data_IF_982777019515
#
_entry.id   IF_982777019515
#
_cell.length_a   1.000
_cell.length_b   1.000
_cell.length_c   1.000
_cell.angle_alpha   90.00
_cell.angle_beta   90.00
_cell.angle_gamma   90.00
#
_symmetry.space_group_name_H-M   'P 1'
#
loop_
_entity.id
_entity.type
_entity.pdbx_description
1 polymer ?
#
# COMPACT_ATOMS: atom_id res chain seq x y z
N UNK A 1 -10.93 4.19 27.88
CA UNK A 1 -12.05 4.98 27.14
C UNK A 1 -12.38 3.51 25.93
N UNK A 2 -13.54 3.34 26.03
CA UNK A 2 -14.30 2.28 24.81
C UNK A 2 -14.70 3.15 23.38
N UNK A 3 -13.65 2.92 22.51
CA UNK A 3 -14.32 3.63 21.22
C UNK A 3 -15.52 3.02 20.59
N UNK A 4 -16.47 4.00 20.89
CA UNK A 4 -17.25 3.01 20.02
C UNK A 4 -17.31 2.67 18.54
N UNK A 5 -18.05 1.09 18.98
CA UNK A 5 -18.19 0.00 17.42
C UNK A 5 -19.22 0.01 16.34
N UNK A 6 -18.53 1.30 15.65
CA UNK A 6 -19.38 1.55 14.84
C UNK A 6 -18.77 1.96 13.49
N UNK A 7 -18.45 0.74 12.56
CA UNK A 7 -17.48 1.50 11.09
C UNK A 7 -18.37 1.87 10.62
N UNK A 8 -18.84 3.25 10.62
CA UNK A 8 -19.46 4.03 9.67
C UNK A 8 -18.70 3.96 8.49
N UNK A 9 -19.42 3.16 7.54
CA UNK A 9 -18.53 2.97 5.96
C UNK A 9 -18.61 4.61 5.55
N UNK A 10 -17.44 4.51 4.62
CA UNK A 10 -17.14 5.72 4.11
C UNK A 10 -18.20 6.69 2.75
N UNK A 11 -18.89 8.05 2.90
CA UNK A 11 -19.64 7.82 2.01
C UNK A 11 -19.15 7.53 0.82
N UNK A 12 -17.89 7.79 0.35
CA UNK A 12 -16.91 7.53 -0.44
C UNK A 12 -16.73 6.51 -1.12
N UNK A 13 -16.63 5.35 -0.31
CA UNK A 13 -15.98 4.36 -0.17
C UNK A 13 -16.97 3.42 0.75
N UNK A 14 -18.07 3.23 0.38
CA UNK A 14 -18.85 2.51 1.15
C UNK A 14 -18.74 1.25 1.29
N UNK A 15 -18.07 0.57 0.64
CA UNK A 15 -17.70 -1.07 -0.03
C UNK A 15 -16.30 -1.06 0.63
N UNK A 16 -15.49 -0.28 0.82
CA UNK A 16 -14.35 -0.37 1.34
C UNK A 16 -13.26 0.41 0.55
N UNK A 17 -11.85 1.10 1.26
CA UNK A 17 -10.93 1.78 1.06
C UNK A 17 -9.57 1.46 1.46
N UNK A 18 -9.12 1.31 -0.05
CA UNK A 18 -7.77 0.30 -0.57
C UNK A 18 -6.70 1.82 -0.61
N UNK A 19 -5.68 1.41 0.46
CA UNK A 19 -4.26 2.01 0.36
C UNK A 19 -3.16 1.60 -0.53
N UNK A 20 -3.04 2.44 -1.16
CA UNK A 20 -2.10 2.07 -2.78
C UNK A 20 -0.69 2.61 -2.44
N UNK A 21 0.41 1.97 -2.44
CA UNK A 21 1.67 2.46 -2.11
C UNK A 21 2.11 2.29 -3.90
N UNK A 22 2.76 3.33 -4.47
CA UNK A 22 3.01 3.46 -5.99
C UNK A 22 4.24 4.39 -5.88
N UNK A 23 5.30 3.52 -6.63
CA UNK A 23 6.53 4.10 -6.97
C UNK A 23 6.67 5.54 -7.67
N UNK A 24 7.08 6.25 -6.81
CA UNK A 24 7.78 7.95 -7.67
C UNK A 24 7.53 8.28 -9.20
N UNK A 25 7.74 7.36 -9.90
CA UNK A 25 8.12 7.77 -11.33
C UNK A 25 6.78 6.84 -12.43
N UNK A 26 5.77 5.87 -11.54
CA UNK A 26 4.94 5.56 -12.13
C UNK A 26 3.49 6.56 -12.04
N UNK A 27 3.40 6.81 -13.12
CA UNK A 27 2.16 7.54 -13.67
C UNK A 27 0.99 6.97 -13.72
N UNK A 28 0.86 5.79 -13.66
CA UNK A 28 -0.44 4.75 -14.37
C UNK A 28 -1.25 4.35 -13.25
N UNK A 29 -0.81 3.80 -12.66
CA UNK A 29 -1.78 3.00 -11.00
C UNK A 29 -2.65 3.95 -10.87
N UNK A 30 -2.72 5.37 -10.41
CA UNK A 30 -3.77 5.83 -9.50
C UNK A 30 -5.17 6.03 -10.91
N UNK A 31 -4.67 6.26 -12.01
CA UNK A 31 -5.91 6.86 -13.26
C UNK A 31 -6.72 5.30 -13.67
N UNK A 32 -5.55 4.31 -13.62
CA UNK A 32 -5.84 2.80 -14.05
C UNK A 32 -7.02 2.59 -13.22
N UNK A 33 -6.24 2.52 -12.15
CA UNK A 33 -7.16 2.08 -10.51
C UNK A 33 -8.84 3.06 -10.39
N UNK A 34 -8.22 4.33 -10.52
CA UNK A 34 -9.68 4.96 -10.65
C UNK A 34 -10.53 4.73 -11.86
N UNK A 35 -10.18 4.84 -12.86
CA UNK A 35 -11.06 3.66 -14.04
C UNK A 35 -11.59 2.29 -13.61
N UNK A 36 -11.01 1.64 -13.19
CA UNK A 36 -11.44 0.34 -12.70
C UNK A 36 -11.83 -0.46 -11.64
N UNK A 37 -11.66 0.41 -10.44
CA UNK A 37 -12.14 0.17 -9.58
C UNK A 37 -13.65 0.41 -9.70
N UNK A 38 -15.01 -0.80 -9.01
CA UNK A 38 -15.94 -1.17 -8.69
C UNK A 38 -16.58 0.56 -8.16
N UNK A 39 -18.24 0.86 -8.56
CA UNK A 39 -18.55 1.75 -7.45
C UNK A 39 -18.77 1.34 -6.13
N UNK A 40 -18.36 2.44 -5.24
CA UNK A 40 -18.60 2.19 -3.54
C UNK A 40 -17.19 1.62 -3.42
N UNK A 41 -16.17 1.60 -4.52
CA UNK A 41 -14.74 0.85 -3.20
C UNK A 41 -14.03 2.41 -4.14
N UNK A 42 -12.63 2.94 -3.12
CA UNK A 42 -11.97 3.92 -3.32
C UNK A 42 -10.36 3.22 -3.26
N UNK A 43 -9.76 4.53 -3.47
CA UNK A 43 -8.25 4.39 -3.16
C UNK A 43 -7.67 5.76 -2.40
N UNK A 44 -6.72 5.48 -1.31
CA UNK A 44 -5.30 6.49 -1.18
C UNK A 44 -4.14 6.24 -0.93
N UNK A 45 -3.78 6.72 -2.16
CA UNK A 45 -2.10 6.77 -2.49
C UNK A 45 -1.26 7.39 -1.39
N UNK A 46 -0.04 6.17 -1.61
CA UNK A 46 1.14 7.33 -0.82
C UNK A 46 2.28 6.94 -1.56
N UNK A 47 2.88 7.66 -2.21
CA UNK A 47 4.14 7.76 -2.78
C UNK A 47 5.65 6.67 -2.29
N UNK A 48 6.04 5.34 -2.92
CA UNK A 48 7.17 5.09 -2.50
C UNK A 48 8.09 5.98 -3.16
N UNK A 49 8.95 6.77 -2.49
CA UNK A 49 9.92 7.80 -2.81
C UNK A 49 11.18 7.28 -2.17
N UNK A 50 12.35 7.34 -3.17
CA UNK A 50 13.49 7.04 -2.51
C UNK A 50 14.73 8.04 -3.12
N UNK A 51 15.81 8.16 -2.37
CA UNK A 51 16.90 9.04 -3.71
C UNK A 51 17.71 8.05 -4.55
N UNK A 52 18.10 6.97 -4.35
CA UNK A 52 18.75 6.11 -4.65
C UNK A 52 19.06 6.61 -6.45
N UNK A 53 20.01 6.64 -7.26
CA UNK A 53 19.96 7.00 -8.58
C UNK A 53 20.15 5.54 -9.78
N UNK A 54 20.29 4.37 -9.19
CA UNK A 54 20.14 2.83 -9.64
C UNK A 54 18.11 2.61 -9.64
N UNK A 55 17.94 2.23 -10.63
CA UNK A 55 17.07 1.83 -10.81
C UNK A 55 16.55 0.43 -10.03
N UNK A 56 17.50 -0.22 -9.92
CA UNK A 56 17.18 -1.50 -9.06
C UNK A 56 17.25 -1.56 -7.51
N UNK A 57 17.97 -0.34 -7.34
CA UNK A 57 18.40 -0.90 -5.81
C UNK A 57 17.17 0.30 -5.23
N UNK A 58 16.57 1.15 -6.37
CA UNK A 58 15.47 1.64 -6.01
C UNK A 58 13.91 0.71 -6.00
N UNK A 59 14.13 -0.08 -7.02
CA UNK A 59 13.10 -0.94 -6.58
C UNK A 59 13.01 -1.72 -5.36
N UNK A 60 14.51 -2.24 -5.28
CA UNK A 60 14.24 -3.28 -3.77
C UNK A 60 13.87 -2.73 -2.85
N UNK A 61 14.78 -0.87 -2.54
CA UNK A 61 14.13 -0.24 -1.64
C UNK A 61 12.41 -0.49 -1.17
N UNK A 62 12.21 0.23 -2.34
CA UNK A 62 10.49 0.40 -2.22
C UNK A 62 9.78 -1.18 -1.47
N UNK A 63 10.34 -2.45 -1.56
CA UNK A 63 9.79 -3.38 -1.70
C UNK A 63 10.43 -3.63 0.07
N UNK A 64 11.67 -3.54 0.38
CA UNK A 64 12.59 -3.49 1.66
C UNK A 64 11.75 -2.35 3.11
N UNK A 65 11.24 -1.26 2.49
CA UNK A 65 10.83 -0.18 3.04
C UNK A 65 9.18 -0.53 3.21
N UNK A 66 8.18 -1.55 2.93
CA UNK A 66 6.69 -1.75 2.78
C UNK A 66 6.31 -1.75 4.05
N UNK A 67 6.93 -2.05 5.03
CA UNK A 67 6.46 -1.65 6.44
C UNK A 67 6.34 -0.24 6.74
N UNK A 68 7.31 0.29 6.83
CA UNK A 68 7.31 2.01 6.95
C UNK A 68 5.90 2.70 6.41
N UNK A 69 6.45 2.01 4.61
CA UNK A 69 5.50 3.26 4.30
C UNK A 69 3.76 2.76 4.03
N UNK A 70 3.84 1.30 4.57
CA UNK A 70 2.09 0.94 4.69
C UNK A 70 2.15 2.03 5.83
N UNK A 71 2.88 2.31 7.35
CA UNK A 71 2.55 2.80 8.48
C UNK A 71 2.08 4.04 8.12
N UNK A 72 2.46 4.87 7.19
CA UNK A 72 1.74 5.94 6.33
C UNK A 72 0.12 6.04 6.18
N UNK A 73 -0.18 5.12 6.12
CA UNK A 73 -1.62 4.86 5.93
C UNK A 73 -2.42 4.60 7.20
N UNK A 74 -1.63 3.96 8.34
CA UNK A 74 -2.05 3.28 9.26
C UNK A 74 -2.73 3.84 9.88
N UNK A 75 -3.41 5.47 10.34
CA UNK A 75 -4.48 5.86 10.39
C UNK A 75 -5.39 6.37 9.70
N UNK A 76 -5.69 5.76 8.93
CA UNK A 76 -7.02 6.23 7.38
C UNK A 76 -7.55 4.41 7.87
N UNK A 77 -8.60 4.87 8.06
CA UNK A 77 -9.83 3.61 7.67
C UNK A 77 -9.92 2.87 6.68
N UNK A 78 -8.22 2.13 5.93
CA UNK A 78 -8.30 1.61 4.87
C UNK A 78 -8.39 0.00 5.20
N UNK A 79 -9.07 -0.80 4.77
CA UNK A 79 -9.21 -2.59 4.53
C UNK A 79 -8.27 -2.89 3.73
N UNK A 80 -7.23 -2.75 3.36
CA UNK A 80 -6.53 -3.13 2.69
C UNK A 80 -5.25 -2.36 2.15
N UNK A 81 -4.22 -3.08 1.90
CA UNK A 81 -2.78 -2.13 0.87
C UNK A 81 -2.73 -3.08 -0.24
N UNK A 82 -2.09 -2.28 -1.19
CA UNK A 82 -2.04 -2.60 -2.11
C UNK A 82 -0.56 -2.45 -2.48
N UNK A 83 0.88 -3.21 -3.07
CA UNK A 83 2.31 -2.86 -3.56
C UNK A 83 2.16 -2.55 -5.08
N UNK A 84 1.84 -1.07 -5.27
CA UNK A 84 2.30 -1.55 -7.39
C UNK A 84 3.60 -1.24 -7.61
N UNK A 85 4.15 -2.44 -7.23
CA UNK A 85 5.48 -2.41 -7.89
C UNK A 85 6.37 -3.89 -8.33
N UNK A 86 5.39 -4.80 -8.87
CA UNK A 86 6.29 -5.71 -10.08
C UNK A 86 7.54 -5.66 -10.09
N UNK A 87 7.91 -4.63 -10.62
CA UNK A 87 9.62 -4.66 -11.06
C UNK A 87 10.59 -4.60 -9.98
N UNK A 88 10.30 -4.68 -8.65
CA UNK A 88 10.62 -5.16 -7.52
C UNK A 88 11.01 -6.88 -7.06
N UNK A 89 9.97 -7.88 -7.52
CA UNK A 89 9.72 -8.84 -7.89
C UNK A 89 10.90 -10.06 -8.66
N UNK A 90 11.45 -9.05 -9.74
CA UNK A 90 12.37 -9.25 -10.91
C UNK A 90 13.24 -9.66 -10.04
N UNK A 91 14.42 -9.14 -8.71
CA UNK A 91 15.39 -9.10 -8.06
C UNK A 91 15.02 -9.13 -6.79
N UNK A 92 14.18 -9.13 -5.87
CA UNK A 92 13.66 -9.84 -4.33
C UNK A 92 14.00 -11.69 -4.22
N UNK A 93 13.11 -11.77 -5.40
CA UNK A 93 12.51 -13.37 -5.57
C UNK A 93 11.81 -13.75 -4.41
N UNK A 94 11.03 -14.88 -4.21
CA UNK A 94 9.62 -14.82 -3.62
C UNK A 94 9.96 -15.35 -1.97
N UNK A 95 11.20 -15.87 -1.86
CA UNK A 95 11.26 -16.01 -0.44
C UNK A 95 11.83 -14.61 0.73
N UNK A 96 12.06 -13.70 -0.49
CA UNK A 96 12.43 -12.30 0.28
C UNK A 96 10.80 -11.72 0.60
N UNK A 97 10.49 -11.61 -0.29
CA UNK A 97 8.94 -11.09 -0.79
C UNK A 97 7.94 -11.35 0.30
N UNK A 98 8.22 -12.87 0.75
CA UNK A 98 7.04 -13.49 1.40
C UNK A 98 7.83 -13.17 3.19
N UNK A 99 8.70 -12.90 3.46
CA UNK A 99 9.22 -12.68 4.69
C UNK A 99 9.16 -11.34 4.75
N UNK A 100 8.89 -10.08 3.80
CA UNK A 100 8.78 -9.03 4.15
C UNK A 100 7.42 -8.83 4.28
N UNK A 101 6.31 -9.50 3.52
CA UNK A 101 5.09 -9.33 3.97
C UNK A 101 4.24 -9.48 5.10
N UNK A 102 5.12 -10.89 5.82
CA UNK A 102 5.01 -11.66 7.17
C UNK A 102 5.21 -10.37 8.19
N UNK A 103 6.25 -9.91 7.89
CA UNK A 103 7.37 -8.92 9.09
C UNK A 103 5.86 -7.86 8.72
N UNK A 104 5.48 -6.71 7.36
CA UNK A 104 4.74 -6.08 7.16
C UNK A 104 3.10 -6.23 8.38
N UNK A 105 2.75 -7.56 8.03
CA UNK A 105 1.42 -8.11 8.35
C UNK A 105 1.36 -8.45 10.17
N UNK A 106 2.54 -8.92 10.14
CA UNK A 106 3.25 -8.67 11.91
C UNK A 106 2.87 -7.51 12.73
N UNK A 107 3.28 -5.99 11.92
CA UNK A 107 3.47 -4.72 12.46
C UNK A 107 2.38 -4.51 13.35
N UNK A 108 2.96 -3.57 14.57
CA UNK A 108 1.66 -3.18 15.13
C UNK A 108 1.24 -2.14 15.05
N UNK A 109 0.16 -1.88 15.33
CA UNK A 109 -0.40 -0.42 14.56
C UNK A 109 -1.11 -0.44 13.39
N UNK A 110 -0.79 -1.33 12.55
CA UNK A 110 -1.30 -2.02 11.31
C UNK A 110 -2.61 -2.93 11.12
N UNK A 111 -3.49 -2.12 11.05
CA UNK A 111 -5.06 -2.71 10.92
C UNK A 111 -5.29 -2.59 9.39
N UNK A 112 -5.41 -3.76 8.63
CA UNK A 112 -6.10 -3.43 7.43
C UNK A 112 -6.88 -4.60 7.52
#
# INVERSE_FOLDING_TARGET
>A
MAFPSHSMALEYAPRGLIGVLTPQANTTVEPELAALLPPGVAMVDARLTGPRPGMVERLLDYLRDLEEAAARSANAPVSAIAFACTGSSYYAGPLEETAIVARMVAAPGCRW
#
